data_IF_635742460571
#
_entry.id   IF_635742460571
#
_cell.length_a   1.000
_cell.length_b   1.000
_cell.length_c   1.000
_cell.angle_alpha   90.00
_cell.angle_beta   90.00
_cell.angle_gamma   90.00
#
_symmetry.space_group_name_H-M   'P 1'
#
loop_
_entity.id
_entity.type
_entity.pdbx_description
1 polymer ?
#
# COMPACT_ATOMS: atom_id res chain seq x y z
N UNK A 1 17.58 -10.81 -7.31
CA UNK A 1 18.19 -10.41 -8.81
C UNK A 1 19.23 -9.77 -8.83
N UNK A 2 20.25 -8.09 -7.86
CA UNK A 2 21.15 -7.81 -8.25
C UNK A 2 22.53 -9.12 -7.73
N UNK A 3 22.67 -9.54 -6.22
CA UNK A 3 23.14 -10.44 -5.98
C UNK A 3 22.51 -12.19 -6.67
N UNK A 4 21.70 -12.25 -7.39
CA UNK A 4 21.49 -13.41 -8.50
C UNK A 4 20.89 -14.48 -7.39
N UNK A 5 19.97 -14.28 -6.34
CA UNK A 5 19.91 -15.27 -5.36
C UNK A 5 18.06 -15.00 -6.25
N UNK A 6 17.44 -14.59 -6.81
CA UNK A 6 16.44 -14.68 -7.47
C UNK A 6 16.31 -14.14 -8.91
N UNK A 7 15.64 -14.50 -10.26
CA UNK A 7 15.61 -14.85 -10.91
C UNK A 7 14.03 -13.35 -11.51
N UNK A 8 13.21 -13.48 -10.93
CA UNK A 8 12.16 -12.62 -10.93
C UNK A 8 11.95 -12.16 -9.16
N UNK A 9 11.30 -10.92 -9.20
CA UNK A 9 10.53 -10.33 -7.82
C UNK A 9 9.00 -9.45 -8.40
N UNK A 10 8.39 -9.43 -7.15
CA UNK A 10 7.12 -8.51 -7.12
C UNK A 10 7.86 -7.80 -5.57
N UNK A 11 7.77 -6.52 -6.42
CA UNK A 11 8.28 -5.13 -5.30
C UNK A 11 7.38 -3.85 -5.88
N UNK A 12 7.17 -3.16 -4.57
CA UNK A 12 7.22 -1.60 -4.83
C UNK A 12 8.10 -0.48 -5.21
N UNK A 13 7.58 0.16 -5.65
CA UNK A 13 8.77 1.33 -6.04
C UNK A 13 10.09 0.94 -6.73
N UNK A 14 9.56 0.05 -7.59
CA UNK A 14 11.35 0.01 -8.19
C UNK A 14 11.57 0.11 -9.71
N UNK A 15 10.68 1.25 -10.25
CA UNK A 15 10.22 1.76 -11.54
C UNK A 15 11.30 2.76 -11.50
N UNK A 16 12.06 2.49 -12.64
CA UNK A 16 13.33 3.42 -13.37
C UNK A 16 14.72 3.18 -12.64
N UNK A 17 14.97 1.89 -12.29
CA UNK A 17 16.28 1.73 -12.01
C UNK A 17 16.95 1.03 -13.04
N UNK A 18 17.96 1.54 -13.19
CA UNK A 18 18.67 1.56 -14.51
C UNK A 18 19.08 0.01 -15.02
N UNK A 19 19.48 -0.57 -14.13
CA UNK A 19 19.83 -2.58 -14.30
C UNK A 19 18.54 -3.20 -14.12
N UNK A 20 17.04 -2.79 -13.83
CA UNK A 20 16.25 -3.45 -14.02
C UNK A 20 15.19 -3.47 -14.42
N UNK A 21 14.49 -4.35 -15.38
CA UNK A 21 13.28 -4.22 -16.52
C UNK A 21 11.97 -4.50 -14.69
N UNK A 22 10.90 -3.64 -15.35
CA UNK A 22 9.75 -3.46 -14.02
C UNK A 22 8.95 -3.64 -15.09
N UNK A 23 7.71 -4.12 -14.99
CA UNK A 23 6.49 -4.19 -15.69
C UNK A 23 5.18 -3.99 -14.12
N UNK A 24 4.14 -3.08 -14.45
CA UNK A 24 3.55 -2.66 -13.20
C UNK A 24 2.47 -3.93 -13.77
N UNK A 25 2.14 -4.24 -11.90
CA UNK A 25 0.92 -5.30 -11.83
C UNK A 25 -0.17 -5.01 -11.35
N UNK A 26 0.23 -4.34 -10.25
CA UNK A 26 -1.18 -3.92 -10.00
C UNK A 26 -0.84 -2.94 -9.47
N UNK A 27 -1.96 -1.82 -8.69
CA UNK A 27 -2.19 -0.61 -8.01
C UNK A 27 -2.99 -0.44 -6.66
N UNK A 28 -2.46 -0.58 -5.51
CA UNK A 28 -3.38 0.12 -4.73
C UNK A 28 -3.13 0.95 -4.11
N UNK A 29 -4.27 1.62 -3.39
CA UNK A 29 -4.64 2.85 -2.94
C UNK A 29 -4.86 2.71 -1.28
N UNK A 30 -4.44 4.21 -0.67
CA UNK A 30 -4.26 3.85 0.33
C UNK A 30 -5.91 4.28 1.23
N UNK A 31 -6.10 3.82 2.25
CA UNK A 31 -7.44 3.70 3.31
C UNK A 31 -7.15 4.09 4.21
N UNK A 32 -8.23 5.51 4.92
CA UNK A 32 -7.90 4.99 6.74
C UNK A 32 -8.43 3.83 7.07
N UNK A 33 -8.36 3.14 8.43
CA UNK A 33 -9.05 2.48 9.14
C UNK A 33 -9.50 2.96 10.39
N UNK A 34 -10.53 2.46 11.07
CA UNK A 34 -10.73 2.91 12.43
C UNK A 34 -11.71 1.76 12.73
N UNK A 35 -11.61 1.57 14.56
CA UNK A 35 -12.48 1.04 14.89
C UNK A 35 -14.25 1.35 14.39
N UNK A 36 -14.69 0.20 14.13
CA UNK A 36 -16.17 0.11 14.37
C UNK A 36 -16.95 0.94 15.48
N UNK A 37 -16.26 1.28 16.44
CA UNK A 37 -17.02 2.54 17.56
C UNK A 37 -16.24 3.93 17.20
N UNK A 38 -15.90 4.25 16.36
CA UNK A 38 -14.95 5.21 16.14
C UNK A 38 -15.99 6.36 15.46
N UNK A 39 -16.08 7.79 15.72
CA UNK A 39 -17.16 8.23 15.29
C UNK A 39 -17.32 8.99 13.33
N UNK A 40 -16.05 8.22 12.99
CA UNK A 40 -16.15 8.31 11.24
C UNK A 40 -16.61 7.13 10.91
N UNK A 41 -16.56 6.05 11.60
CA UNK A 41 -17.16 4.61 11.06
C UNK A 41 -18.10 4.26 9.92
N UNK A 42 -19.24 5.45 10.50
CA UNK A 42 -20.15 5.87 9.71
C UNK A 42 -19.87 7.00 8.42
N UNK A 43 -19.06 7.08 8.33
CA UNK A 43 -18.48 8.49 6.90
C UNK A 43 -18.11 7.12 5.85
N UNK A 44 -18.11 7.44 4.43
CA UNK A 44 -17.29 7.01 3.32
C UNK A 44 -16.05 7.76 2.98
N UNK A 45 -15.98 8.68 3.49
CA UNK A 45 -14.47 9.60 3.31
C UNK A 45 -14.67 10.45 3.91
N UNK A 46 -12.99 10.68 4.43
CA UNK A 46 -12.36 12.19 5.13
C UNK A 46 -11.30 12.38 4.67
N UNK A 47 -11.08 13.85 4.88
CA UNK A 47 -10.21 14.53 4.13
C UNK A 47 -8.49 14.72 4.51
N UNK A 48 -7.44 14.51 4.17
CA UNK A 48 -6.66 14.39 5.07
C UNK A 48 -6.10 15.46 6.18
N UNK A 49 -6.30 16.27 6.06
CA UNK A 49 -6.45 17.91 6.76
C UNK A 49 -6.71 17.08 8.26
N UNK A 50 -8.30 16.29 7.76
CA UNK A 50 -9.09 16.01 9.43
C UNK A 50 -8.00 15.14 10.14
N UNK A 51 -7.52 14.25 9.40
CA UNK A 51 -6.07 13.60 10.57
C UNK A 51 -5.31 14.17 11.24
N UNK A 52 -5.41 15.74 11.04
CA UNK A 52 -4.31 16.03 11.97
C UNK A 52 -4.82 16.59 13.75
N UNK A 53 -6.66 16.34 13.71
CA UNK A 53 -7.45 16.02 14.90
C UNK A 53 -7.73 14.36 15.60
N UNK A 54 -7.17 14.02 15.28
CA UNK A 54 -7.17 12.14 15.78
C UNK A 54 -6.02 11.68 16.28
N UNK A 55 -5.83 10.97 16.83
CA UNK A 55 -4.71 9.73 17.38
C UNK A 55 -4.25 8.76 16.18
N UNK A 56 -3.39 8.70 16.07
CA UNK A 56 -2.97 7.59 14.77
C UNK A 56 -1.90 6.75 15.35
N UNK A 57 -2.17 5.91 14.55
CA UNK A 57 -1.16 4.27 14.99
C UNK A 57 -0.26 4.17 13.30
N UNK A 58 1.06 4.32 13.82
CA UNK A 58 1.83 4.37 12.52
C UNK A 58 2.74 2.87 12.65
N UNK A 59 3.07 2.49 11.48
CA UNK A 59 4.11 1.53 11.67
C UNK A 59 5.66 2.03 11.47
N UNK A 60 6.58 0.98 11.96
CA UNK A 60 7.51 1.56 12.44
C UNK A 60 8.16 2.42 11.36
N UNK A 61 9.27 2.86 11.24
CA UNK A 61 9.76 4.02 9.95
C UNK A 61 10.81 3.06 8.85
N UNK A 62 11.19 1.58 9.40
CA UNK A 62 11.60 0.43 8.44
C UNK A 62 10.67 -0.06 7.62
N UNK A 63 8.85 0.02 7.83
CA UNK A 63 8.13 -0.01 6.72
C UNK A 63 7.96 1.01 5.45
N UNK A 64 8.48 -0.26 3.92
CA UNK A 64 8.22 0.75 3.04
C UNK A 64 6.94 0.90 2.46
N UNK A 65 5.19 0.19 3.37
CA UNK A 65 4.24 1.34 3.27
C UNK A 65 4.41 2.40 3.74
N UNK A 66 4.55 2.52 5.35
CA UNK A 66 5.16 3.57 6.17
C UNK A 66 5.68 4.61 5.71
N UNK A 67 6.57 4.62 5.21
CA UNK A 67 7.54 5.68 4.07
C UNK A 67 6.71 6.38 2.48
N UNK A 68 5.91 5.29 1.99
CA UNK A 68 5.12 5.94 1.03
C UNK A 68 4.06 6.78 1.05
N UNK A 69 3.02 6.37 2.66
CA UNK A 69 2.47 7.39 3.39
C UNK A 69 3.34 8.55 3.82
N UNK A 70 3.74 8.49 4.26
CA UNK A 70 4.24 9.53 5.22
C UNK A 70 5.05 10.17 4.37
N UNK A 71 5.63 9.83 2.90
CA UNK A 71 5.85 10.93 1.81
C UNK A 71 4.78 11.45 1.13
N UNK A 72 3.35 10.72 1.05
CA UNK A 72 2.36 11.47 0.86
C UNK A 72 1.76 12.31 1.80
N UNK A 73 1.56 12.06 2.87
CA UNK A 73 1.41 13.16 4.03
C UNK A 73 2.08 14.59 4.05
N UNK A 74 3.71 14.28 4.25
CA UNK A 74 4.21 15.43 3.45
C UNK A 74 4.17 16.35 2.61
N UNK A 75 4.01 16.02 1.07
CA UNK A 75 3.41 16.49 0.25
C UNK A 75 2.39 16.64 -0.22
N UNK A 76 1.47 16.66 0.96
CA UNK A 76 -0.10 16.92 1.14
C UNK A 76 -0.03 18.39 2.29
N UNK A 77 1.38 18.34 2.88
CA UNK A 77 1.55 19.11 4.11
C UNK A 77 0.62 18.98 5.28
N UNK A 78 0.49 17.42 5.36
CA UNK A 78 -0.40 17.15 6.77
C UNK A 78 0.63 16.08 7.67
N UNK A 79 0.54 16.66 8.83
CA UNK A 79 1.14 16.29 9.83
C UNK A 79 0.51 15.65 11.24
N UNK A 80 0.11 14.01 10.94
CA UNK A 80 -0.54 13.28 11.73
C UNK A 80 -0.10 13.21 12.90
N UNK A 81 -1.04 13.41 14.45
CA UNK A 81 -0.47 13.39 15.81
C UNK A 81 -0.50 11.61 15.92
N UNK A 82 0.81 10.91 15.57
CA UNK A 82 1.23 9.80 15.65
C UNK A 82 1.27 9.66 17.39
N UNK A 83 0.47 8.59 17.76
CA UNK A 83 0.18 8.68 19.68
C UNK A 83 1.01 6.99 19.82
N UNK A 84 0.90 6.06 18.72
CA UNK A 84 1.97 4.76 19.11
C UNK A 84 2.43 4.22 17.33
N UNK A 85 3.84 3.43 17.43
CA UNK A 85 4.21 2.86 16.36
C UNK A 85 4.81 1.58 16.46
N UNK A 86 4.64 0.96 15.74
CA UNK A 86 4.22 -0.56 15.71
C UNK A 86 4.76 -1.27 15.02
N UNK A 87 5.55 -2.43 14.92
CA UNK A 87 6.65 -3.25 14.10
C UNK A 87 6.41 -4.30 12.75
N UNK A 88 4.85 -4.15 13.52
CA UNK A 88 3.69 -5.34 12.27
C UNK A 88 2.63 -4.27 11.80
N UNK A 89 1.69 -4.65 10.62
CA UNK A 89 0.89 -4.31 10.06
C UNK A 89 -0.37 -4.89 10.80
N UNK A 90 -0.07 -6.24 11.00
CA UNK A 90 -1.17 -7.01 11.90
C UNK A 90 -1.31 -6.12 13.38
N UNK A 91 -0.18 -6.05 14.27
CA UNK A 91 -0.01 -5.15 15.42
C UNK A 91 -0.35 -3.68 15.48
N UNK A 92 -0.65 -3.12 14.06
CA UNK A 92 -1.51 -1.94 13.43
C UNK A 92 -2.95 -2.55 13.38
N UNK A 93 -3.16 -3.17 13.02
CA UNK A 93 -4.78 -3.51 12.78
C UNK A 93 -5.63 -3.44 13.72
N UNK A 94 -4.74 -4.88 14.82
CA UNK A 94 -5.32 -5.01 16.23
C UNK A 94 -5.29 -3.70 16.94
N UNK A 95 -4.18 -2.73 17.14
CA UNK A 95 -4.76 -1.69 18.02
C UNK A 95 -5.44 -0.75 16.80
N UNK A 96 -5.81 -0.58 15.92
CA UNK A 96 -7.10 0.54 15.28
C UNK A 96 -8.26 -0.92 15.79
N UNK A 97 -8.45 -1.87 15.54
CA UNK A 97 -9.51 -2.63 15.85
C UNK A 97 -10.27 -1.76 17.39
N UNK A 98 -8.88 -2.54 18.45
CA UNK A 98 -9.24 -2.14 19.97
C UNK A 98 -9.47 0.01 20.16
N UNK A 99 -9.53 0.32 19.00
CA UNK A 99 -10.20 2.03 19.43
C UNK A 99 -8.88 2.89 19.52
N UNK A 100 -7.86 1.93 19.85
CA UNK A 100 -5.96 3.02 20.30
C UNK A 100 -6.37 4.23 19.17
N UNK A 101 -6.40 4.30 18.28
CA UNK A 101 -6.28 5.42 17.40
C UNK A 101 -6.68 4.99 15.88
N UNK A 102 -6.35 5.86 14.88
CA UNK A 102 -6.95 5.74 13.29
C UNK A 102 -5.30 5.26 12.13
N UNK A 103 -5.23 4.09 11.72
CA UNK A 103 -4.40 4.03 10.57
C UNK A 103 -4.66 3.87 9.36
N UNK A 104 -3.55 3.78 8.69
CA UNK A 104 -3.21 4.17 7.26
C UNK A 104 -2.84 2.90 6.86
N UNK A 105 -3.29 1.91 5.19
CA UNK A 105 -3.44 0.71 5.09
C UNK A 105 -3.39 0.75 3.37
N UNK A 106 -2.46 -0.34 2.80
CA UNK A 106 -3.26 -0.44 1.32
C UNK A 106 -4.64 -1.11 1.49
N UNK A 107 -5.43 -0.60 0.59
CA UNK A 107 -7.07 -1.21 0.31
C UNK A 107 -6.57 -2.58 0.06
N UNK A 108 -5.98 -3.32 -0.72
CA UNK A 108 -5.75 -4.59 -0.36
C UNK A 108 -5.34 -5.16 0.90
N UNK A 109 -4.83 -4.82 1.70
CA UNK A 109 -4.34 -5.35 2.83
C UNK A 109 -5.85 -4.71 4.13
N UNK A 110 -6.75 -4.39 3.46
CA UNK A 110 -7.97 -3.95 4.82
C UNK A 110 -8.89 -4.83 3.80
N UNK A 111 -8.97 -5.15 2.81
CA UNK A 111 -10.18 -5.61 2.10
C UNK A 111 -10.66 -6.82 3.00
N UNK A 112 -9.78 -8.09 3.37
CA UNK A 112 -10.13 -9.49 3.69
C UNK A 112 -9.93 -9.12 5.22
N UNK A 113 -10.47 -8.16 5.99
CA UNK A 113 -10.64 -7.66 7.47
C UNK A 113 -11.93 -7.46 7.89
N UNK A 114 -12.99 -8.06 8.65
CA UNK A 114 -14.19 -7.62 9.43
C UNK A 114 -13.54 -6.39 10.62
N UNK A 115 -12.48 -6.81 11.03
CA UNK A 115 -12.13 -6.33 12.44
C UNK A 115 -12.65 -4.45 12.41
N UNK A 116 -12.39 -3.81 11.10
CA UNK A 116 -12.09 -2.53 11.73
C UNK A 116 -13.13 -2.27 10.58
N UNK A 117 -13.41 -0.42 10.18
CA UNK A 117 -14.03 0.35 9.24
C UNK A 117 -13.06 0.53 8.40
N UNK A 118 -13.09 0.24 6.74
CA UNK A 118 -12.39 1.40 6.50
C UNK A 118 -13.02 2.60 5.96
N UNK A 119 -12.41 3.51 5.22
CA UNK A 119 -12.52 5.15 5.19
C UNK A 119 -11.95 5.40 3.83
N UNK A 120 -12.44 6.07 2.88
CA UNK A 120 -11.64 6.61 1.48
C UNK A 120 -11.21 8.24 2.25
N UNK A 121 -9.98 8.16 1.53
CA UNK A 121 -9.13 9.49 1.69
C UNK A 121 -9.67 10.68 0.77
N UNK A 122 -10.04 11.79 1.09
CA UNK A 122 -10.24 12.59 0.29
C UNK A 122 -9.36 13.42 -0.16
N UNK A 123 -8.41 12.88 -1.24
CA UNK A 123 -7.06 13.55 -1.79
C UNK A 123 -6.76 12.69 -2.96
N UNK A 124 -5.59 13.66 -3.81
CA UNK A 124 -5.11 12.90 -4.43
C UNK A 124 -4.66 11.31 -4.12
N UNK A 125 -5.52 10.06 -4.60
CA UNK A 125 -5.17 9.10 -4.02
C UNK A 125 -3.66 8.64 -4.27
N UNK A 126 -3.17 8.37 -2.67
CA UNK A 126 -1.96 7.81 -2.29
C UNK A 126 -2.00 6.81 -2.99
N UNK A 127 -1.06 6.05 -4.02
CA UNK A 127 -1.17 5.17 -4.44
C UNK A 127 0.29 3.97 -4.52
N UNK A 128 0.28 2.72 -4.45
CA UNK A 128 1.83 2.17 -4.35
C UNK A 128 1.35 1.10 -5.60
N UNK A 129 2.65 0.81 -6.52
CA UNK A 129 2.03 0.05 -7.62
C UNK A 129 3.22 -0.77 -7.70
N UNK A 130 2.86 -2.58 -7.60
CA UNK A 130 3.86 -3.61 -7.59
C UNK A 130 3.81 -3.71 -8.86
N UNK A 131 5.46 -3.99 -8.73
CA UNK A 131 6.12 -4.59 -10.18
C UNK A 131 6.73 -5.71 -10.44
N UNK A 132 6.18 -6.54 -11.16
CA UNK A 132 7.19 -7.51 -11.43
C UNK A 132 8.55 -7.38 -12.61
N UNK A 133 9.41 -7.78 -11.62
CA UNK A 133 10.62 -6.99 -11.94
C UNK A 133 11.82 -7.93 -12.58
N UNK A 134 12.75 -8.09 -13.25
CA UNK A 134 14.07 -8.97 -13.58
C UNK A 134 15.48 -8.20 -13.89
N UNK A 135 16.05 -8.70 -13.33
CA UNK A 135 17.37 -8.24 -14.30
C UNK A 135 17.40 -7.84 -15.41
N UNK A 136 17.73 -6.83 -16.80
CA UNK A 136 17.69 -6.41 -17.94
C UNK A 136 18.51 -7.47 -18.59
N UNK A 137 19.20 -7.70 -18.38
CA UNK A 137 20.29 -8.74 -18.95
C UNK A 137 19.66 -10.47 -19.18
N UNK A 138 18.39 -10.57 -18.21
CA UNK A 138 17.65 -11.85 -18.09
C UNK A 138 16.42 -11.83 -18.71
N UNK A 139 16.24 -10.24 -19.12
CA UNK A 139 14.56 -10.39 -19.70
C UNK A 139 14.53 -11.05 -21.00
N UNK A 140 15.38 -11.34 -21.97
CA UNK A 140 15.92 -12.08 -23.40
C UNK A 140 15.42 -13.57 -22.79
N UNK A 141 15.30 -14.55 -21.80
CA UNK A 141 15.36 -15.59 -21.28
C UNK A 141 13.51 -16.22 -21.44
N UNK A 142 13.53 -17.16 -22.07
CA UNK A 142 12.04 -17.40 -22.21
C UNK A 142 11.49 -17.65 -21.16
N UNK A 143 11.36 -18.19 -20.26
CA UNK A 143 11.14 -18.47 -18.91
C UNK A 143 10.50 -16.77 -18.19
N UNK A 144 11.39 -16.14 -18.29
CA UNK A 144 11.09 -14.67 -17.67
C UNK A 144 10.20 -14.28 -18.91
N UNK A 145 10.10 -14.14 -19.95
CA UNK A 145 9.34 -13.86 -21.23
C UNK A 145 8.26 -14.63 -21.01
N UNK A 146 7.70 -15.82 -20.16
CA UNK A 146 6.88 -16.63 -20.11
C UNK A 146 5.73 -15.96 -18.50
N UNK A 147 7.14 -16.14 -17.90
CA UNK A 147 6.61 -15.11 -16.53
C UNK A 147 5.88 -13.50 -16.67
N UNK A 148 6.52 -13.05 -17.59
CA UNK A 148 5.49 -11.70 -17.92
C UNK A 148 4.71 -11.81 -18.55
N UNK A 149 4.33 -12.25 -19.82
CA UNK A 149 3.20 -12.96 -20.45
C UNK A 149 2.04 -13.08 -19.27
N UNK A 150 2.29 -14.18 -18.60
CA UNK A 150 1.18 -14.67 -17.66
C UNK A 150 0.68 -13.68 -16.54
N UNK A 151 1.62 -12.94 -16.00
CA UNK A 151 1.57 -11.84 -14.82
C UNK A 151 0.81 -10.58 -15.85
N UNK A 152 1.56 -10.28 -16.94
CA UNK A 152 0.65 -9.62 -17.68
C UNK A 152 -0.73 -9.67 -18.20
N UNK A 153 -1.04 -11.32 -18.30
CA UNK A 153 -2.82 -11.71 -18.41
C UNK A 153 -3.65 -11.21 -17.17
N UNK A 154 -2.82 -11.69 -15.69
CA UNK A 154 -3.41 -11.41 -14.87
C UNK A 154 -3.36 -10.23 -14.15
N UNK A 155 -2.35 -9.40 -14.67
CA UNK A 155 -2.96 -7.82 -13.93
C UNK A 155 -4.29 -6.92 -14.84
N UNK A 156 -4.25 -7.55 -15.63
CA UNK A 156 -5.66 -7.09 -16.84
C UNK A 156 -7.30 -7.49 -16.10
N UNK A 157 -6.70 -8.84 -15.64
CA UNK A 157 -7.95 -9.07 -15.02
C UNK A 157 -8.39 -8.19 -13.74
N UNK A 158 -7.07 -8.35 -12.81
CA UNK A 158 -7.18 -7.89 -11.53
C UNK A 158 -7.86 -5.90 -11.92
N UNK A 159 -7.16 -5.37 -12.67
CA UNK A 159 -7.20 -3.76 -13.10
C UNK A 159 -9.36 -4.15 -13.32
N UNK A 160 -9.72 -4.96 -14.06
CA UNK A 160 -11.21 -5.17 -14.78
C UNK A 160 -12.17 -5.64 -13.44
N UNK A 161 -11.53 -6.20 -12.68
CA UNK A 161 -12.30 -6.39 -11.44
C UNK A 161 -12.33 -5.32 -10.25
N UNK A 162 -11.70 -4.19 -10.11
CA UNK A 162 -11.46 -3.44 -9.32
C UNK A 162 -12.12 -2.26 -9.87
N UNK A 163 -12.85 -2.16 -11.07
CA UNK A 163 -13.39 -0.98 -11.86
C UNK A 163 -15.28 -1.31 -11.45
N UNK A 164 -15.34 -2.26 -10.87
CA UNK A 164 -16.88 -3.14 -10.67
C UNK A 164 -17.28 -2.31 -9.35
#
# INVERSE_FOLDING_TARGET
MLARRADVAVLPGIAGHPKIHAAPLWKHTAVLIVSHSHPWAERDEVTLAELRDQPMVRRESGSMTQKAIDEALRRSGVRPRFTLELGSREALCEAVSAGLGCGIVWDSEAQASERFRTIRLQSEPIHSTYYLSCSKSELSLQVIQALYRVAGALARQLDAGSRG
#
